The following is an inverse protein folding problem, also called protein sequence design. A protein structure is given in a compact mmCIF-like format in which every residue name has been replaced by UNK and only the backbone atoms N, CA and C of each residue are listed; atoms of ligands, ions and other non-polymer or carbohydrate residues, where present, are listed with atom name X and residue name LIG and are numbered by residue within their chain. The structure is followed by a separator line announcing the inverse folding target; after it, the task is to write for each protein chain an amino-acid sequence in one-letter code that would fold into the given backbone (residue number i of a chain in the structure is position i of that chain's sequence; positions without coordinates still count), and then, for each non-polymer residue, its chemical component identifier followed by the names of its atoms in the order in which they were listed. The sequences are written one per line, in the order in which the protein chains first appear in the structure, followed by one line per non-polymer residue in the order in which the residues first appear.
data_IF_232623758082
#
_entry.id   IF_232623758082
#
_cell.length_a   1.000
_cell.length_b   1.000
_cell.length_c   1.000
_cell.angle_alpha   90.00
_cell.angle_beta   90.00
_cell.angle_gamma   90.00
#
_symmetry.space_group_name_H-M   'P 1'
#
loop_
_entity.id
_entity.type
_entity.pdbx_description
1 polymer ?
2 non-polymer ?
3 water ?
#
# COMPACT_ATOMS: atom_id res chain seq x y z
N UNK A 6 13.10 -10.76 8.09
CA UNK A 6 12.49 -12.12 8.21
C UNK A 6 11.10 -12.13 7.58
N UNK A 7 11.01 -12.75 6.40
CA UNK A 7 9.79 -12.76 5.60
C UNK A 7 8.88 -13.98 5.81
N UNK A 8 9.09 -14.70 6.91
CA UNK A 8 8.26 -15.86 7.23
C UNK A 8 6.77 -15.45 7.22
N UNK A 9 6.44 -14.41 7.99
CA UNK A 9 5.07 -13.90 8.06
C UNK A 9 5.08 -12.39 7.88
N UNK A 10 4.70 -11.92 6.69
CA UNK A 10 4.65 -10.50 6.38
C UNK A 10 3.23 -9.92 6.54
N UNK A 11 3.14 -8.82 7.30
CA UNK A 11 1.91 -8.03 7.34
C UNK A 11 2.16 -6.68 6.67
N UNK A 12 1.54 -6.48 5.50
CA UNK A 12 1.63 -5.20 4.83
C UNK A 12 0.39 -4.37 5.16
N UNK A 13 0.59 -3.12 5.54
CA UNK A 13 -0.51 -2.20 5.87
C UNK A 13 -0.68 -1.21 4.72
N UNK A 14 -1.72 -1.42 3.91
CA UNK A 14 -1.96 -0.56 2.73
C UNK A 14 -2.96 0.53 3.13
N UNK A 15 -2.67 1.82 2.80
CA UNK A 15 -3.67 2.85 3.08
C UNK A 15 -5.01 2.61 2.36
N UNK A 16 -4.95 2.41 1.04
CA UNK A 16 -6.11 2.25 0.17
C UNK A 16 -6.05 0.92 -0.58
N UNK A 17 -7.16 0.56 -1.22
CA UNK A 17 -7.23 -0.68 -1.98
C UNK A 17 -6.54 -0.49 -3.31
N UNK A 18 -5.24 -0.82 -3.33
CA UNK A 18 -4.35 -0.77 -4.50
C UNK A 18 -2.89 -0.47 -4.10
N UNK A 19 -2.69 0.29 -3.02
CA UNK A 19 -1.36 0.86 -2.72
C UNK A 19 -0.27 -0.20 -2.52
N UNK A 20 -0.53 -1.22 -1.68
CA UNK A 20 0.44 -2.30 -1.44
C UNK A 20 0.84 -3.05 -2.72
N UNK A 21 -0.14 -3.44 -3.52
CA UNK A 21 0.15 -4.19 -4.73
C UNK A 21 0.99 -3.35 -5.68
N UNK A 22 0.63 -2.09 -5.79
CA UNK A 22 1.31 -1.16 -6.72
C UNK A 22 2.77 -0.92 -6.32
N UNK A 23 3.01 -0.90 -5.02
CA UNK A 23 4.33 -0.51 -4.49
C UNK A 23 5.22 -1.69 -4.12
N UNK A 24 4.65 -2.72 -3.49
CA UNK A 24 5.46 -3.89 -3.04
C UNK A 24 4.97 -5.26 -3.60
N UNK A 25 4.09 -5.22 -4.60
CA UNK A 25 3.47 -6.41 -5.12
C UNK A 25 4.43 -7.51 -5.56
N UNK A 26 5.49 -7.14 -6.27
CA UNK A 26 6.51 -8.12 -6.68
C UNK A 26 7.30 -8.74 -5.49
N UNK A 27 7.66 -7.93 -4.51
CA UNK A 27 8.35 -8.44 -3.30
C UNK A 27 7.41 -9.34 -2.49
N UNK A 28 6.12 -9.01 -2.50
CA UNK A 28 5.14 -9.86 -1.82
C UNK A 28 5.00 -11.19 -2.53
N UNK A 29 4.85 -11.15 -3.86
CA UNK A 29 4.82 -12.33 -4.72
C UNK A 29 6.08 -13.18 -4.51
N UNK A 30 7.23 -12.52 -4.48
CA UNK A 30 8.52 -13.22 -4.29
C UNK A 30 8.61 -13.86 -2.91
N UNK A 31 8.06 -13.18 -1.90
CA UNK A 31 8.03 -13.76 -0.54
C UNK A 31 7.21 -15.03 -0.52
N UNK A 32 6.05 -15.01 -1.20
CA UNK A 32 5.19 -16.18 -1.28
C UNK A 32 5.83 -17.33 -2.09
N UNK A 33 6.47 -16.98 -3.20
CA UNK A 33 7.22 -17.95 -4.01
C UNK A 33 8.36 -18.57 -3.21
N UNK A 34 8.93 -17.79 -2.29
CA UNK A 34 10.03 -18.25 -1.44
C UNK A 34 9.56 -19.08 -0.23
N UNK A 35 8.25 -19.16 -0.02
CA UNK A 35 7.67 -20.00 1.02
C UNK A 35 7.12 -19.25 2.22
N UNK A 36 7.16 -17.92 2.15
CA UNK A 36 6.65 -17.09 3.22
C UNK A 36 5.14 -16.89 3.18
N UNK A 37 4.62 -16.22 4.19
CA UNK A 37 3.18 -15.99 4.29
C UNK A 37 2.96 -14.49 4.27
N UNK A 38 2.05 -14.06 3.41
CA UNK A 38 1.76 -12.64 3.25
C UNK A 38 0.28 -12.36 3.53
N UNK A 39 0.05 -11.30 4.32
CA UNK A 39 -1.28 -10.75 4.50
C UNK A 39 -1.23 -9.24 4.25
N UNK A 40 -2.16 -8.74 3.45
CA UNK A 40 -2.26 -7.32 3.25
C UNK A 40 -3.54 -6.85 3.92
N UNK A 41 -3.38 -5.93 4.87
CA UNK A 41 -4.50 -5.30 5.60
C UNK A 41 -4.62 -3.88 5.04
N UNK A 42 -5.81 -3.52 4.57
CA UNK A 42 -6.06 -2.16 4.04
C UNK A 42 -6.90 -1.36 5.04
N UNK A 43 -6.40 -0.19 5.40
CA UNK A 43 -6.98 0.63 6.45
C UNK A 43 -8.30 1.22 5.95
N UNK A 44 -8.24 1.89 4.80
CA UNK A 44 -9.40 2.59 4.27
C UNK A 44 -10.18 1.69 3.33
N UNK A 45 -10.78 0.63 3.87
CA UNK A 45 -11.60 -0.31 3.09
C UNK A 45 -13.04 -0.38 3.60
N UNK A 46 -13.46 0.62 4.37
CA UNK A 46 -14.78 0.66 4.99
C UNK A 46 -15.96 0.80 4.04
N UNK A 47 -17.15 0.44 4.54
CA UNK A 47 -18.35 0.39 3.73
C UNK A 47 -19.06 1.74 3.61
N UNK A 48 -19.57 1.99 2.41
CA UNK A 48 -20.55 3.05 2.14
C UNK A 48 -21.32 2.66 0.88
N UNK A 49 -22.63 2.44 1.02
CA UNK A 49 -23.51 2.10 -0.11
C UNK A 49 -24.13 3.36 -0.71
N UNK A 50 -24.72 3.24 -1.93
CA UNK A 50 -25.43 4.37 -2.53
C UNK A 50 -26.68 4.69 -1.68
N UNK A 51 -27.16 5.94 -1.71
CA UNK A 51 -26.74 7.04 -2.59
C UNK A 51 -25.56 7.84 -2.05
N UNK A 52 -24.81 8.47 -2.96
CA UNK A 52 -23.59 9.21 -2.60
C UNK A 52 -23.74 10.72 -2.77
N UNK A 53 -22.76 11.45 -2.26
CA UNK A 53 -22.65 12.89 -2.50
C UNK A 53 -22.16 13.17 -3.92
N UNK A 54 -22.54 14.33 -4.50
CA UNK A 54 -21.99 14.71 -5.81
C UNK A 54 -20.46 14.63 -5.87
N UNK A 55 -19.79 15.03 -4.79
CA UNK A 55 -18.32 14.99 -4.72
C UNK A 55 -17.78 13.57 -4.83
N UNK A 56 -18.58 12.60 -4.36
CA UNK A 56 -18.23 11.16 -4.45
C UNK A 56 -18.65 10.61 -5.81
N UNK A 57 -19.77 11.12 -6.31
CA UNK A 57 -20.31 10.76 -7.61
C UNK A 57 -19.30 11.12 -8.72
N UNK A 58 -18.51 12.15 -8.48
CA UNK A 58 -17.55 12.67 -9.44
C UNK A 58 -16.37 11.74 -9.54
N UNK A 59 -15.90 11.28 -8.38
CA UNK A 59 -14.81 10.31 -8.29
C UNK A 59 -15.21 8.96 -8.85
N UNK A 60 -16.47 8.58 -8.59
CA UNK A 60 -17.01 7.31 -9.08
C UNK A 60 -17.14 7.32 -10.60
N UNK A 61 -17.76 8.37 -11.15
CA UNK A 61 -17.86 8.55 -12.60
C UNK A 61 -16.52 8.43 -13.31
N UNK A 62 -15.47 9.00 -12.72
CA UNK A 62 -14.09 8.89 -13.22
C UNK A 62 -13.52 7.46 -13.18
N UNK A 63 -14.02 6.64 -12.26
CA UNK A 63 -13.63 5.24 -12.21
C UNK A 63 -14.49 4.37 -13.15
N UNK A 64 -15.51 4.97 -13.74
CA UNK A 64 -16.37 4.25 -14.69
C UNK A 64 -17.57 3.57 -14.05
N UNK A 65 -17.91 4.00 -12.83
CA UNK A 65 -19.02 3.44 -12.05
C UNK A 65 -20.28 4.28 -12.19
N UNK A 66 -21.44 3.62 -12.16
CA UNK A 66 -22.77 4.27 -12.34
C UNK A 66 -23.35 4.60 -10.94
N UNK A 67 -24.28 5.58 -10.83
CA UNK A 67 -24.83 6.02 -9.52
C UNK A 67 -25.30 4.91 -8.55
N UNK A 68 -25.91 3.83 -9.03
CA UNK A 68 -26.41 2.78 -8.15
C UNK A 68 -25.38 1.72 -7.74
N UNK A 69 -24.16 1.81 -8.26
CA UNK A 69 -23.12 0.83 -7.90
C UNK A 69 -22.44 1.15 -6.58
N UNK A 70 -22.28 0.12 -5.76
CA UNK A 70 -21.56 0.21 -4.48
C UNK A 70 -20.07 0.24 -4.76
N UNK A 71 -19.47 1.42 -4.67
CA UNK A 71 -18.06 1.60 -5.02
C UNK A 71 -17.05 0.92 -4.09
N UNK A 72 -17.13 1.16 -2.76
CA UNK A 72 -16.18 0.45 -1.89
C UNK A 72 -16.26 -1.08 -2.04
N UNK A 73 -17.46 -1.63 -2.22
CA UNK A 73 -17.61 -3.05 -2.53
C UNK A 73 -16.88 -3.46 -3.81
N UNK A 74 -17.17 -2.78 -4.93
CA UNK A 74 -16.38 -3.00 -6.16
C UNK A 74 -14.86 -3.05 -5.89
N UNK A 75 -14.36 -2.05 -5.15
CA UNK A 75 -12.92 -1.94 -4.85
C UNK A 75 -12.41 -3.06 -3.93
N UNK A 76 -13.24 -3.47 -2.97
CA UNK A 76 -12.84 -4.59 -2.11
C UNK A 76 -12.76 -5.87 -2.94
N UNK A 77 -13.67 -6.03 -3.90
CA UNK A 77 -13.62 -7.17 -4.83
C UNK A 77 -12.40 -7.13 -5.74
N UNK A 78 -12.04 -5.94 -6.20
CA UNK A 78 -10.81 -5.77 -6.96
C UNK A 78 -9.58 -6.20 -6.16
N UNK A 79 -9.53 -5.75 -4.91
CA UNK A 79 -8.43 -6.06 -3.99
C UNK A 79 -8.32 -7.58 -3.76
N UNK A 80 -9.45 -8.25 -3.55
CA UNK A 80 -9.45 -9.72 -3.37
C UNK A 80 -8.88 -10.45 -4.62
N UNK A 81 -9.36 -10.08 -5.80
CA UNK A 81 -8.87 -10.66 -7.07
C UNK A 81 -7.35 -10.49 -7.23
N UNK A 82 -6.89 -9.25 -7.04
CA UNK A 82 -5.46 -8.93 -7.07
C UNK A 82 -4.62 -9.73 -6.06
N UNK A 83 -4.99 -9.71 -4.79
CA UNK A 83 -4.16 -10.36 -3.76
C UNK A 83 -4.12 -11.89 -3.93
N UNK A 84 -5.28 -12.49 -4.25
CA UNK A 84 -5.36 -13.89 -4.66
C UNK A 84 -4.37 -14.30 -5.74
N UNK A 85 -4.11 -13.42 -6.72
CA UNK A 85 -3.13 -13.71 -7.78
C UNK A 85 -1.67 -13.70 -7.26
N UNK A 86 -1.43 -12.96 -6.17
CA UNK A 86 -0.11 -12.92 -5.55
C UNK A 86 0.07 -14.00 -4.48
N UNK A 87 -1.00 -14.74 -4.23
CA UNK A 87 -1.10 -15.70 -3.15
C UNK A 87 -1.10 -15.08 -1.76
N UNK A 88 -1.53 -13.82 -1.64
CA UNK A 88 -1.53 -13.12 -0.36
C UNK A 88 -2.92 -13.12 0.25
N UNK A 89 -2.99 -13.24 1.58
CA UNK A 89 -4.25 -13.06 2.32
C UNK A 89 -4.65 -11.59 2.27
N UNK A 90 -5.97 -11.32 2.37
CA UNK A 90 -6.49 -9.94 2.47
C UNK A 90 -7.21 -9.74 3.80
N UNK A 91 -7.16 -8.53 4.35
CA UNK A 91 -8.01 -8.19 5.49
C UNK A 91 -8.47 -6.74 5.26
N UNK A 92 -9.78 -6.51 5.38
CA UNK A 92 -10.34 -5.18 5.06
C UNK A 92 -10.74 -4.37 6.29
N UNK A 93 -10.11 -3.20 6.46
CA UNK A 93 -10.32 -2.32 7.62
C UNK A 93 -11.60 -1.48 7.51
N UNK A 94 -11.96 -0.81 8.59
CA UNK A 94 -13.28 -0.18 8.72
C UNK A 94 -13.33 1.29 8.32
N UNK A 95 -12.18 1.88 7.97
CA UNK A 95 -12.09 3.34 7.83
C UNK A 95 -12.52 3.84 6.44
N UNK A 96 -13.12 5.02 6.41
CA UNK A 96 -13.73 5.56 5.19
C UNK A 96 -12.79 6.48 4.47
N UNK A 97 -12.68 6.27 3.16
CA UNK A 97 -11.79 7.02 2.30
C UNK A 97 -12.07 8.50 2.43
N UNK A 98 -10.99 9.27 2.32
CA UNK A 98 -11.04 10.73 2.48
C UNK A 98 -12.24 11.30 1.75
N UNK A 99 -12.56 10.67 0.62
CA UNK A 99 -13.61 11.12 -0.29
C UNK A 99 -15.07 10.96 0.21
N UNK A 100 -15.30 10.13 1.23
CA UNK A 100 -16.64 9.97 1.82
C UNK A 100 -16.68 10.67 3.19
N UNK A 101 -15.64 11.46 3.47
CA UNK A 101 -15.52 12.23 4.72
C UNK A 101 -14.82 13.57 4.49
N UNK A 125 -8.64 15.66 15.58
CA UNK A 125 -8.95 15.45 14.17
C UNK A 125 -7.96 14.45 13.52
N UNK A 126 -6.71 14.89 13.35
CA UNK A 126 -5.65 14.02 12.83
C UNK A 126 -5.24 13.00 13.89
N UNK A 127 -5.07 13.48 15.11
CA UNK A 127 -4.69 12.63 16.24
C UNK A 127 -5.70 11.52 16.55
N UNK A 128 -6.99 11.86 16.53
CA UNK A 128 -8.04 10.89 16.83
C UNK A 128 -8.05 9.76 15.80
N UNK A 129 -7.81 10.11 14.54
CA UNK A 129 -7.80 9.13 13.46
C UNK A 129 -6.59 8.20 13.59
N UNK A 130 -5.39 8.78 13.72
CA UNK A 130 -4.17 8.00 13.90
C UNK A 130 -4.28 7.00 15.06
N UNK A 131 -4.83 7.46 16.18
CA UNK A 131 -4.95 6.62 17.38
C UNK A 131 -5.94 5.47 17.16
N UNK A 132 -7.04 5.77 16.46
CA UNK A 132 -8.04 4.76 16.09
C UNK A 132 -7.45 3.72 15.13
N UNK A 133 -6.72 4.20 14.13
CA UNK A 133 -6.06 3.31 13.19
C UNK A 133 -5.02 2.45 13.90
N UNK A 134 -4.19 3.07 14.74
CA UNK A 134 -3.17 2.34 15.52
C UNK A 134 -3.75 1.14 16.32
N UNK A 135 -4.88 1.34 16.99
CA UNK A 135 -5.55 0.28 17.79
C UNK A 135 -5.86 -0.93 16.91
N UNK A 136 -6.47 -0.67 15.76
CA UNK A 136 -6.81 -1.70 14.78
C UNK A 136 -5.58 -2.41 14.19
N UNK A 137 -4.51 -1.66 13.94
CA UNK A 137 -3.24 -2.27 13.50
C UNK A 137 -2.61 -3.14 14.60
N UNK A 138 -2.64 -2.68 15.86
CA UNK A 138 -2.20 -3.53 16.96
C UNK A 138 -3.02 -4.82 17.00
N UNK A 139 -4.34 -4.71 16.88
CA UNK A 139 -5.22 -5.89 16.88
C UNK A 139 -4.84 -6.82 15.72
N UNK A 140 -4.58 -6.26 14.55
CA UNK A 140 -4.14 -7.05 13.40
C UNK A 140 -2.76 -7.76 13.61
N UNK A 141 -1.81 -7.07 14.22
CA UNK A 141 -0.50 -7.67 14.57
C UNK A 141 -0.64 -8.84 15.55
N UNK A 142 -1.41 -8.66 16.61
CA UNK A 142 -1.65 -9.72 17.57
C UNK A 142 -2.24 -10.94 16.85
N UNK A 143 -3.18 -10.69 15.95
CA UNK A 143 -3.86 -11.75 15.24
C UNK A 143 -2.97 -12.48 14.21
N UNK A 144 -2.18 -11.73 13.46
CA UNK A 144 -1.41 -12.30 12.33
C UNK A 144 0.01 -12.77 12.73
N UNK A 145 0.46 -12.37 13.91
CA UNK A 145 1.81 -12.68 14.46
C UNK A 145 2.96 -12.54 13.43
N UNK A 146 3.09 -11.35 12.80
CA UNK A 146 4.05 -11.19 11.71
C UNK A 146 5.50 -11.16 12.22
N UNK A 147 6.45 -11.50 11.34
CA UNK A 147 7.89 -11.34 11.60
C UNK A 147 8.44 -10.09 10.91
N UNK A 148 7.62 -9.50 10.04
CA UNK A 148 7.92 -8.23 9.37
C UNK A 148 6.63 -7.49 9.06
N UNK A 149 6.62 -6.19 9.36
CA UNK A 149 5.55 -5.28 8.97
C UNK A 149 6.03 -4.28 7.91
N UNK A 150 5.22 -4.06 6.88
CA UNK A 150 5.49 -3.05 5.87
C UNK A 150 4.37 -2.03 5.80
N UNK A 151 4.71 -0.76 5.57
CA UNK A 151 3.72 0.21 5.15
C UNK A 151 4.39 1.27 4.26
N UNK A 152 3.62 2.24 3.81
CA UNK A 152 4.11 3.23 2.85
C UNK A 152 4.99 4.26 3.52
N UNK A 153 5.94 4.82 2.79
CA UNK A 153 6.72 5.96 3.32
C UNK A 153 5.93 7.27 3.22
N UNK A 154 4.86 7.26 2.43
CA UNK A 154 3.96 8.43 2.20
C UNK A 154 4.55 9.54 1.32
N UNK A 155 5.35 9.13 0.34
CA UNK A 155 5.67 9.93 -0.83
C UNK A 155 4.34 10.23 -1.54
N UNK A 156 4.16 11.48 -1.97
CA UNK A 156 2.89 11.93 -2.59
C UNK A 156 2.01 12.66 -1.58
N UNK A 157 2.41 12.57 -0.31
CA UNK A 157 1.80 13.27 0.83
C UNK A 157 0.27 13.13 1.01
N UNK A 158 -0.32 12.04 0.53
CA UNK A 158 -1.75 11.83 0.76
C UNK A 158 -2.02 11.74 2.27
N UNK A 159 -3.05 12.45 2.77
CA UNK A 159 -3.26 12.42 4.23
C UNK A 159 -3.56 11.00 4.76
N UNK A 160 -4.20 10.14 3.96
CA UNK A 160 -4.45 8.75 4.36
C UNK A 160 -3.17 7.94 4.46
N UNK A 161 -2.21 8.26 3.61
CA UNK A 161 -0.90 7.59 3.61
C UNK A 161 -0.11 8.02 4.81
N UNK A 162 -0.12 9.32 5.10
CA UNK A 162 0.55 9.85 6.30
C UNK A 162 -0.08 9.24 7.56
N UNK A 163 -1.42 9.23 7.64
CA UNK A 163 -2.09 8.67 8.83
C UNK A 163 -1.76 7.18 8.98
N UNK A 164 -1.84 6.41 7.88
CA UNK A 164 -1.56 4.96 7.92
C UNK A 164 -0.12 4.67 8.40
N UNK A 165 0.84 5.37 7.79
CA UNK A 165 2.25 5.26 8.15
C UNK A 165 2.49 5.54 9.64
N UNK A 166 1.99 6.70 10.09
CA UNK A 166 2.22 7.16 11.46
C UNK A 166 1.65 6.17 12.49
N UNK A 167 0.43 5.69 12.19
CA UNK A 167 -0.23 4.71 13.05
C UNK A 167 0.53 3.38 13.07
N UNK A 168 1.05 2.96 11.90
CA UNK A 168 1.80 1.72 11.77
C UNK A 168 3.12 1.80 12.54
N UNK A 169 3.80 2.95 12.48
CA UNK A 169 5.06 3.12 13.25
C UNK A 169 4.86 2.94 14.75
N UNK A 170 3.81 3.55 15.29
CA UNK A 170 3.43 3.37 16.70
C UNK A 170 3.05 1.92 17.07
N UNK A 171 2.27 1.28 16.21
CA UNK A 171 1.76 -0.06 16.47
C UNK A 171 2.87 -1.12 16.44
N UNK A 172 3.70 -1.10 15.40
CA UNK A 172 4.83 -2.04 15.27
C UNK A 172 5.90 -1.86 16.37
N UNK A 173 6.12 -0.63 16.80
CA UNK A 173 7.04 -0.33 17.89
C UNK A 173 6.50 -0.83 19.23
N UNK A 174 5.20 -0.65 19.43
CA UNK A 174 4.55 -1.13 20.65
C UNK A 174 4.69 -2.64 20.74
N UNK A 175 4.48 -3.30 19.61
CA UNK A 175 4.53 -4.77 19.55
C UNK A 175 5.90 -5.39 19.23
N UNK A 176 6.92 -4.54 19.14
CA UNK A 176 8.29 -4.96 18.83
C UNK A 176 8.45 -5.79 17.55
N UNK A 177 7.78 -5.37 16.48
CA UNK A 177 7.92 -6.03 15.20
C UNK A 177 8.79 -5.17 14.27
N UNK A 178 9.82 -5.78 13.64
CA UNK A 178 10.59 -5.07 12.62
C UNK A 178 9.72 -4.48 11.48
N UNK A 179 10.10 -3.31 10.99
CA UNK A 179 9.29 -2.53 10.06
C UNK A 179 10.16 -1.90 8.96
N UNK A 180 9.60 -1.83 7.74
CA UNK A 180 10.17 -1.12 6.59
C UNK A 180 9.08 -0.24 5.92
N UNK A 181 9.52 0.87 5.36
CA UNK A 181 8.63 1.78 4.70
C UNK A 181 8.95 1.67 3.22
N UNK A 182 7.90 1.47 2.41
CA UNK A 182 8.08 1.36 0.96
C UNK A 182 7.95 2.67 0.19
N UNK A 183 8.51 2.68 -1.02
CA UNK A 183 8.43 3.83 -1.92
C UNK A 183 7.08 3.72 -2.65
N UNK A 184 6.17 4.66 -2.38
CA UNK A 184 4.79 4.65 -2.92
C UNK A 184 4.85 4.70 -4.44
N UNK A 185 4.09 3.82 -5.12
CA UNK A 185 4.10 3.82 -6.59
C UNK A 185 2.68 3.97 -7.12
N UNK A 186 2.49 4.58 -8.31
CA UNK A 186 3.52 5.09 -9.21
C UNK A 186 4.04 6.47 -8.82
N UNK A 187 3.50 7.02 -7.74
CA UNK A 187 3.81 8.39 -7.32
C UNK A 187 5.31 8.76 -7.34
N UNK A 188 6.15 7.85 -6.86
CA UNK A 188 7.62 8.08 -6.85
C UNK A 188 8.25 8.09 -8.23
N UNK A 189 7.58 7.49 -9.23
CA UNK A 189 8.12 7.56 -10.61
C UNK A 189 7.99 8.96 -11.22
N UNK A 190 7.17 9.80 -10.63
CA UNK A 190 6.92 11.14 -11.17
C UNK A 190 7.63 12.24 -10.37
N UNK A 191 7.67 12.10 -9.05
CA UNK A 191 8.04 13.23 -8.19
C UNK A 191 8.52 12.84 -6.79
N UNK A 192 9.22 13.79 -6.18
CA UNK A 192 9.65 13.79 -4.75
C UNK A 192 10.72 12.75 -4.31
N UNK A 193 10.44 12.10 -3.17
CA UNK A 193 11.40 11.28 -2.39
C UNK A 193 11.32 11.64 -0.89
N UNK A 194 11.49 12.94 -0.60
CA UNK A 194 11.51 13.44 0.78
C UNK A 194 10.12 13.37 1.48
N UNK A 195 9.97 12.39 2.36
CA UNK A 195 8.77 12.26 3.17
C UNK A 195 8.96 12.96 4.54
N UNK A 196 7.87 13.46 5.15
CA UNK A 196 8.00 14.16 6.45
C UNK A 196 7.57 13.27 7.64
N UNK A 197 8.58 12.63 8.21
CA UNK A 197 8.41 11.68 9.31
C UNK A 197 8.03 12.35 10.63
N UNK A 198 7.37 11.59 11.54
CA UNK A 198 7.26 12.09 12.92
C UNK A 198 8.64 12.53 13.50
N UNK A 199 8.60 13.45 14.44
CA UNK A 199 9.79 13.94 15.15
C UNK A 199 10.59 12.79 15.77
N UNK A 200 11.92 12.94 15.84
CA UNK A 200 12.76 11.87 16.39
C UNK A 200 13.03 10.67 15.47
N UNK A 201 12.46 10.70 14.26
CA UNK A 201 12.65 9.63 13.29
C UNK A 201 13.33 10.14 12.01
N UNK A 202 14.16 9.28 11.40
CA UNK A 202 14.66 9.50 10.03
C UNK A 202 14.80 8.16 9.31
N UNK A 203 14.88 8.19 7.98
CA UNK A 203 15.00 6.97 7.17
C UNK A 203 16.43 6.46 7.22
N UNK A 204 16.58 5.14 7.32
CA UNK A 204 17.91 4.52 7.15
C UNK A 204 18.27 4.56 5.69
N UNK A 205 19.32 3.84 5.28
CA UNK A 205 19.67 3.83 3.87
C UNK A 205 18.66 2.99 3.05
N UNK A 206 18.33 3.45 1.82
CA UNK A 206 17.34 2.73 1.01
C UNK A 206 17.86 1.36 0.57
N UNK A 207 16.98 0.37 0.45
CA UNK A 207 17.40 -0.94 -0.06
C UNK A 207 16.52 -1.43 -1.18
N UNK A 208 17.17 -1.88 -2.24
CA UNK A 208 16.48 -2.46 -3.38
C UNK A 208 16.20 -3.93 -3.15
N UNK A 209 14.94 -4.31 -3.22
CA UNK A 209 14.54 -5.70 -3.16
C UNK A 209 14.35 -6.22 -4.59
N UNK A 210 15.26 -7.08 -5.01
CA UNK A 210 15.24 -7.67 -6.35
C UNK A 210 14.35 -8.89 -6.38
N UNK A 211 13.67 -9.06 -7.51
CA UNK A 211 12.74 -10.17 -7.70
C UNK A 211 13.03 -10.86 -9.04
N UNK A 212 12.53 -12.09 -9.19
CA UNK A 212 12.71 -12.83 -10.44
C UNK A 212 11.61 -12.47 -11.45
N UNK A 213 11.70 -12.95 -12.68
CA UNK A 213 10.73 -12.53 -13.69
C UNK A 213 9.29 -12.91 -13.39
N UNK A 214 9.06 -14.05 -12.74
CA UNK A 214 7.70 -14.44 -12.44
C UNK A 214 7.05 -13.54 -11.37
N UNK A 215 7.84 -13.07 -10.39
CA UNK A 215 7.32 -12.18 -9.37
C UNK A 215 6.85 -10.85 -9.98
N UNK A 216 7.62 -10.34 -10.96
CA UNK A 216 7.26 -9.11 -11.67
C UNK A 216 6.02 -9.33 -12.55
N UNK A 217 5.99 -10.47 -13.24
CA UNK A 217 4.82 -10.86 -14.05
C UNK A 217 3.58 -10.97 -13.16
N UNK A 218 3.71 -11.61 -12.00
CA UNK A 218 2.59 -11.70 -11.08
C UNK A 218 2.13 -10.34 -10.53
N UNK A 219 3.08 -9.44 -10.24
CA UNK A 219 2.73 -8.08 -9.82
C UNK A 219 1.85 -7.37 -10.88
N UNK A 220 2.31 -7.36 -12.14
CA UNK A 220 1.67 -6.59 -13.20
C UNK A 220 0.26 -7.16 -13.48
N UNK A 221 0.14 -8.48 -13.43
CA UNK A 221 -1.14 -9.14 -13.61
C UNK A 221 -2.12 -8.79 -12.48
N UNK A 222 -1.64 -8.83 -11.24
CA UNK A 222 -2.40 -8.41 -10.08
C UNK A 222 -2.89 -6.95 -10.20
N UNK A 223 -2.03 -6.05 -10.66
CA UNK A 223 -2.39 -4.63 -10.83
C UNK A 223 -3.59 -4.39 -11.76
N UNK A 224 -3.72 -5.23 -12.79
CA UNK A 224 -4.84 -5.15 -13.75
C UNK A 224 -6.20 -5.28 -13.06
N UNK A 225 -6.24 -5.95 -11.91
CA UNK A 225 -7.51 -6.13 -11.21
C UNK A 225 -8.11 -4.86 -10.62
N UNK A 226 -7.27 -3.87 -10.29
CA UNK A 226 -7.75 -2.59 -9.77
C UNK A 226 -8.15 -1.66 -10.91
N UNK A 227 -9.18 -2.05 -11.65
CA UNK A 227 -9.51 -1.43 -12.94
C UNK A 227 -10.06 -0.05 -12.72
N UNK A 228 -10.73 0.10 -11.58
CA UNK A 228 -11.29 1.36 -11.14
C UNK A 228 -10.17 2.45 -11.04
N UNK A 229 -9.09 2.12 -10.32
CA UNK A 229 -7.95 2.99 -10.10
C UNK A 229 -7.08 3.11 -11.35
N UNK A 230 -6.84 1.99 -12.03
CA UNK A 230 -6.10 2.05 -13.30
C UNK A 230 -6.82 2.79 -14.41
N UNK A 231 -8.11 3.06 -14.24
CA UNK A 231 -8.77 3.89 -15.25
C UNK A 231 -8.22 5.34 -15.23
N UNK A 232 -7.59 5.72 -14.10
CA UNK A 232 -6.84 6.99 -13.98
C UNK A 232 -5.33 6.76 -14.10
N UNK A 233 -4.79 5.83 -13.33
CA UNK A 233 -3.35 5.59 -13.26
C UNK A 233 -2.78 5.00 -14.56
N UNK A 234 -3.60 4.28 -15.31
CA UNK A 234 -3.23 3.75 -16.63
C UNK A 234 -4.23 4.22 -17.69
N UNK A 235 -4.66 5.47 -17.51
CA UNK A 235 -5.50 6.19 -18.44
C UNK A 235 -4.74 6.40 -19.76
N UNK A 236 -5.42 6.97 -20.78
CA UNK A 236 -4.72 7.16 -22.06
C UNK A 236 -3.42 7.97 -21.92
N UNK A 237 -2.27 7.30 -22.44
CA UNK A 237 -0.93 7.89 -22.45
C UNK A 237 -0.18 7.85 -21.11
N UNK A 238 -0.86 7.46 -19.97
CA UNK A 238 -0.15 7.13 -18.74
C UNK A 238 0.75 5.91 -19.08
N UNK A 239 2.03 5.88 -18.61
CA UNK A 239 2.87 4.81 -19.16
C UNK A 239 2.91 3.62 -18.24
N UNK A 240 1.82 3.38 -17.50
CA UNK A 240 1.95 2.77 -16.17
C UNK A 240 2.97 1.63 -16.10
N UNK A 241 2.72 0.54 -16.81
CA UNK A 241 3.62 -0.63 -16.74
C UNK A 241 5.03 -0.32 -17.24
N UNK A 242 5.10 0.34 -18.41
CA UNK A 242 6.37 0.89 -18.91
C UNK A 242 7.05 1.82 -17.87
N UNK A 243 6.28 2.76 -17.33
CA UNK A 243 6.78 3.72 -16.36
C UNK A 243 7.39 3.00 -15.14
N UNK A 244 6.69 1.97 -14.67
CA UNK A 244 7.15 1.18 -13.54
C UNK A 244 8.44 0.39 -13.85
N UNK A 245 8.52 -0.17 -15.06
CA UNK A 245 9.72 -0.87 -15.53
C UNK A 245 10.90 0.06 -15.66
N UNK A 246 10.63 1.26 -16.17
CA UNK A 246 11.65 2.31 -16.33
C UNK A 246 12.13 2.79 -14.97
N UNK A 247 11.19 3.03 -14.05
CA UNK A 247 11.54 3.45 -12.68
C UNK A 247 12.50 2.46 -12.02
N UNK A 248 12.06 1.12 -11.99
CA UNK A 248 12.88 0.03 -11.48
C UNK A 248 14.26 0.00 -12.15
N UNK A 249 14.24 0.16 -13.47
CA UNK A 249 15.45 0.18 -14.29
C UNK A 249 16.41 1.31 -13.88
N UNK A 250 15.87 2.55 -13.68
CA UNK A 250 16.68 3.70 -13.27
C UNK A 250 17.46 3.41 -11.99
N UNK A 251 16.84 2.68 -11.06
CA UNK A 251 17.45 2.38 -9.74
C UNK A 251 18.53 1.31 -9.81
N UNK A 252 18.45 0.43 -10.81
CA UNK A 252 19.45 -0.63 -10.98
C UNK A 252 19.47 -1.10 -12.42
N UNK A 253 20.20 -0.38 -13.30
CA UNK A 253 20.17 -0.53 -14.76
C UNK A 253 20.50 -1.93 -15.30
N UNK A 254 21.23 -2.72 -14.50
CA UNK A 254 21.75 -4.01 -14.96
C UNK A 254 21.00 -5.23 -14.42
N UNK A 255 20.15 -5.05 -13.40
CA UNK A 255 19.73 -6.19 -12.57
C UNK A 255 18.27 -6.54 -12.36
N UNK A 256 17.42 -6.29 -13.36
CA UNK A 256 16.03 -6.74 -13.29
C UNK A 256 15.11 -5.98 -12.33
N UNK A 257 13.86 -6.42 -12.24
CA UNK A 257 12.83 -5.70 -11.48
C UNK A 257 13.11 -5.67 -9.98
N UNK A 258 12.77 -4.51 -9.41
CA UNK A 258 13.06 -4.20 -8.03
C UNK A 258 12.14 -3.10 -7.48
N UNK A 259 12.03 -3.09 -6.16
CA UNK A 259 11.22 -2.16 -5.40
C UNK A 259 12.09 -1.66 -4.21
N UNK A 260 11.91 -0.39 -3.83
CA UNK A 260 12.71 0.26 -2.78
C UNK A 260 11.96 0.34 -1.46
N UNK A 261 12.64 0.02 -0.37
CA UNK A 261 12.11 0.23 0.97
C UNK A 261 13.20 0.82 1.85
N UNK A 262 12.82 1.41 2.99
CA UNK A 262 13.78 1.94 3.95
C UNK A 262 13.49 1.42 5.36
N UNK A 263 14.55 1.17 6.16
CA UNK A 263 14.32 0.93 7.58
C UNK A 263 14.19 2.30 8.28
N UNK A 264 13.76 2.29 9.54
CA UNK A 264 13.52 3.54 10.24
C UNK A 264 14.37 3.58 11.48
N UNK A 265 15.07 4.69 11.67
CA UNK A 265 15.91 4.85 12.81
C UNK A 265 15.28 5.91 13.73
N UNK A 266 15.14 5.57 15.00
CA UNK A 266 14.65 6.52 15.98
C UNK A 266 15.82 7.16 16.74
N UNK A 267 16.26 8.34 16.30
CA UNK A 267 17.35 9.02 17.02
C UNK A 267 16.91 9.67 18.34
N UNK A 268 15.60 9.89 18.53
CA UNK A 268 15.13 10.54 19.76
C UNK A 268 13.72 10.12 20.17
N UNK A 269 13.57 9.67 21.41
CA UNK A 269 12.26 9.30 21.95
C UNK A 269 11.85 10.25 23.06
N UNK A 270 10.54 10.44 23.18
CA UNK A 270 9.87 11.01 24.33
C UNK A 270 9.61 9.87 25.35
#
# INVERSE_FOLDING_TARGET
MLQDADRTRILAISPHLDDAVLSVGASLAQAEQDGGKVTVFTVFAGSAAPPYSPAAERFHARWGLSPTEDAPLRRRNEDIAALDQLGAGHRHGRFLDAIYRRSPDGQWLLHHNEGSMVRQQSPANNHDLVAAIREDIESMIAECDPTLVLTCVAIGKHPDHKATRDATLLAARERGIPLRLWQDLPYAAYSQDLAELPDGLRLGSPELSFVDEEARTRKFQAMKHYATQLSVLDGPNKNLFAKLDEHARNAAPDGGYNETTWPVIRYAAE
#
